data_IF_754560282728
#
_entry.id   IF_754560282728
#
_cell.length_a   1.000
_cell.length_b   1.000
_cell.length_c   1.000
_cell.angle_alpha   90.00
_cell.angle_beta   90.00
_cell.angle_gamma   90.00
#
_symmetry.space_group_name_H-M   'P 1'
#
loop_
_entity.id
_entity.type
_entity.pdbx_description
1 polymer ?
#
# COMPACT_ATOMS: atom_id res chain seq x y z
N UNK A 1 22.08 -13.31 8.26
CA UNK A 1 21.88 -12.82 7.23
C UNK A 1 20.60 -12.77 7.02
N UNK A 2 20.04 -11.56 6.01
CA UNK A 2 18.65 -11.26 6.09
C UNK A 2 17.89 -12.27 4.73
N UNK A 3 17.01 -12.90 5.04
CA UNK A 3 16.35 -14.21 3.99
C UNK A 3 14.81 -13.84 3.86
N UNK A 4 14.41 -12.64 4.36
CA UNK A 4 12.97 -12.24 4.38
C UNK A 4 12.74 -11.01 4.22
N UNK A 5 11.74 -10.43 3.47
CA UNK A 5 11.17 -9.02 3.89
C UNK A 5 10.11 -9.04 3.98
N UNK A 6 9.49 -7.96 4.72
CA UNK A 6 8.08 -7.57 5.47
C UNK A 6 7.15 -6.57 4.08
N UNK A 7 6.23 -7.14 3.52
CA UNK A 7 5.94 -6.44 2.52
C UNK A 7 4.03 -6.46 3.13
N UNK A 8 4.00 -4.93 2.66
CA UNK A 8 2.57 -4.37 3.36
C UNK A 8 2.38 -3.18 1.94
N UNK A 9 1.45 -3.62 1.08
CA UNK A 9 0.73 -3.21 -0.41
C UNK A 9 -0.67 -3.22 -0.20
N UNK A 10 -1.34 -1.82 -0.97
CA UNK A 10 -2.37 -1.41 -1.17
C UNK A 10 -2.70 -1.80 -2.62
N UNK A 11 -3.86 -2.77 -2.55
CA UNK A 11 -4.44 -3.17 -3.77
C UNK A 11 -4.50 -2.18 -4.89
N UNK A 12 -4.90 -1.24 -4.85
CA UNK A 12 -5.01 0.74 -5.35
C UNK A 12 -3.88 1.22 -5.69
N UNK A 13 -2.79 0.70 -4.75
CA UNK A 13 -1.18 1.22 -5.02
C UNK A 13 -0.51 1.24 -6.50
N UNK A 14 -0.67 1.84 -7.59
CA UNK A 14 -0.89 1.91 -8.79
C UNK A 14 0.90 1.45 -9.17
N UNK A 15 2.19 1.85 -7.96
CA UNK A 15 3.50 1.88 -7.96
C UNK A 15 3.63 0.49 -7.73
N UNK A 16 3.14 -0.07 -6.39
CA UNK A 16 3.11 -1.13 -5.41
C UNK A 16 3.02 -2.40 -6.70
N UNK A 17 1.58 -2.23 -7.08
CA UNK A 17 0.68 -3.79 -7.80
C UNK A 17 1.22 -3.74 -9.35
N UNK A 18 1.71 -2.84 -10.21
CA UNK A 18 1.29 -2.57 -11.60
C UNK A 18 2.97 -2.46 -11.95
N UNK A 19 3.16 -1.63 -11.50
CA UNK A 19 5.07 -1.64 -12.07
C UNK A 19 5.66 -2.31 -11.33
N UNK A 20 5.89 -2.41 -9.79
CA UNK A 20 6.00 -3.27 -8.76
C UNK A 20 5.98 -5.19 -9.05
N UNK A 21 4.77 -4.99 -9.38
CA UNK A 21 4.18 -6.32 -9.34
C UNK A 21 3.64 -7.02 -8.35
N UNK A 22 4.12 -6.33 -6.95
CA UNK A 22 3.57 -7.05 -6.04
C UNK A 22 2.73 -7.07 -5.71
N UNK A 23 2.15 -8.13 -4.80
CA UNK A 23 0.59 -9.00 -4.23
C UNK A 23 -0.18 -7.70 -3.38
N UNK A 24 -1.03 -7.66 -3.52
CA UNK A 24 -1.81 -6.79 -2.66
C UNK A 24 -2.57 -7.63 -1.20
N UNK A 25 -2.20 -6.69 -0.14
CA UNK A 25 -1.85 -6.73 1.12
C UNK A 25 -3.13 -6.63 2.35
N UNK A 26 -4.06 -5.56 1.55
CA UNK A 26 -5.17 -5.02 1.95
C UNK A 26 -5.89 -3.95 0.81
N UNK A 27 -6.87 -4.23 0.18
CA UNK A 27 -7.78 -3.96 -0.18
C UNK A 27 -9.23 -3.49 -0.60
N UNK A 28 -9.04 -3.18 0.72
CA UNK A 28 -10.03 -1.92 0.83
C UNK A 28 -9.64 -0.46 1.30
N UNK A 29 -10.50 0.46 0.13
CA UNK A 29 -10.90 1.40 0.15
C UNK A 29 -11.98 2.46 0.81
N UNK A 30 -12.13 3.49 1.47
CA UNK A 30 -13.15 4.47 1.89
C UNK A 30 -14.40 4.55 0.99
N UNK A 31 -15.43 4.59 1.90
CA UNK A 31 -17.08 4.42 0.76
C UNK A 31 -16.78 6.09 -0.26
N UNK A 32 -17.05 6.03 -1.18
CA UNK A 32 -17.16 6.97 -2.30
C UNK A 32 -15.70 6.72 -2.91
N UNK A 33 -15.06 6.13 -2.58
CA UNK A 33 -13.40 6.15 -3.38
C UNK A 33 -13.58 4.78 -4.22
N UNK A 34 -12.54 5.61 -5.49
CA UNK A 34 -12.43 4.42 -7.07
C UNK A 34 -10.99 4.22 -7.32
N UNK A 35 -10.30 3.14 -7.80
CA UNK A 35 -9.30 3.28 -8.25
C UNK A 35 -8.38 4.18 -8.65
N UNK A 36 -9.15 4.94 -9.94
CA UNK A 36 -8.73 6.42 -10.42
C UNK A 36 -8.62 7.20 -9.56
N UNK A 37 -9.78 7.37 -8.49
CA UNK A 37 -9.55 8.56 -7.63
C UNK A 37 -8.25 8.31 -6.72
N UNK A 38 -7.64 7.02 -6.49
CA UNK A 38 -6.49 7.20 -5.27
C UNK A 38 -5.21 6.77 -6.31
N UNK A 39 -5.43 6.71 -7.50
CA UNK A 39 -4.53 6.73 -8.31
C UNK A 39 -4.16 8.49 -8.71
N UNK A 40 -5.44 9.30 -8.75
CA UNK A 40 -4.97 10.40 -8.80
C UNK A 40 -3.98 11.26 -7.68
N UNK A 41 -4.94 10.52 -6.45
CA UNK A 41 -4.10 11.23 -4.90
C UNK A 41 -3.11 11.04 -4.43
N UNK A 42 -2.60 10.03 -5.29
CA UNK A 42 -0.50 9.79 -5.00
C UNK A 42 0.02 10.65 -5.76
N UNK A 43 -0.95 11.82 -7.06
CA UNK A 43 0.15 12.78 -6.94
C UNK A 43 0.28 14.27 -6.65
N UNK A 44 -1.46 13.87 -5.83
CA UNK A 44 -1.39 15.20 -5.21
C UNK A 44 -1.87 15.18 -3.73
N UNK A 45 -1.64 14.03 -3.13
CA UNK A 45 -1.81 13.71 -1.67
C UNK A 45 -0.64 13.71 -1.18
N UNK A 46 -0.54 13.58 0.34
CA UNK A 46 0.37 13.19 1.30
C UNK A 46 -0.21 12.15 1.90
N UNK A 47 -0.96 11.42 2.03
CA UNK A 47 -1.63 10.70 2.34
C UNK A 47 -2.33 9.92 1.22
N UNK A 48 -1.85 8.62 0.81
CA UNK A 48 -2.32 8.17 -0.51
C UNK A 48 -2.08 6.42 -0.31
N UNK A 49 -2.93 6.03 -1.05
CA UNK A 49 -2.50 4.11 -1.05
C UNK A 49 -1.41 3.68 -0.87
N UNK A 50 -0.63 4.39 -1.67
CA UNK A 50 1.17 4.02 -1.78
C UNK A 50 1.36 4.47 -0.69
N UNK A 51 1.46 5.46 0.05
CA UNK A 51 2.32 6.63 1.24
C UNK A 51 2.14 6.20 2.76
N UNK A 52 0.42 5.27 3.21
CA UNK A 52 0.29 5.14 4.61
C UNK A 52 0.34 3.60 4.78
N UNK A 53 1.27 2.88 3.89
CA UNK A 53 1.63 1.56 4.51
C UNK A 53 3.28 1.63 4.87
N UNK A 54 3.80 0.72 5.37
CA UNK A 54 5.15 0.59 5.99
C UNK A 54 5.62 2.04 7.11
N UNK A 55 6.74 1.80 6.56
CA UNK A 55 6.93 3.26 7.17
C UNK A 55 6.34 4.76 7.17
N UNK A 56 5.59 4.96 6.31
CA UNK A 56 4.10 5.83 6.32
C UNK A 56 3.20 5.55 7.31
N UNK A 57 3.18 4.43 8.12
CA UNK A 57 1.98 4.19 8.51
C UNK A 57 1.81 4.78 9.72
N UNK A 58 0.96 6.16 10.33
CA UNK A 58 0.60 6.97 11.56
C UNK A 58 0.70 8.18 11.01
N UNK A 59 1.58 8.33 9.66
CA UNK A 59 1.33 9.44 9.33
C UNK A 59 -0.23 10.30 8.84
N UNK A 60 -0.35 12.21 9.32
CA UNK A 60 -1.43 12.61 8.93
C UNK A 60 -2.71 12.21 7.98
N UNK A 61 -3.55 11.58 8.16
CA UNK A 61 -4.37 11.41 7.07
C UNK A 61 -4.50 9.95 6.54
N UNK A 62 -3.44 9.07 7.17
CA UNK A 62 -3.33 7.98 6.80
C UNK A 62 -4.51 6.62 7.65
N UNK A 63 -5.38 7.08 8.88
CA UNK A 63 -6.32 6.55 9.44
C UNK A 63 -7.04 5.94 8.53
N UNK A 64 -7.79 6.61 7.26
CA UNK A 64 -8.63 6.43 6.40
C UNK A 64 -8.28 5.24 5.65
N UNK A 65 -6.89 4.88 5.78
CA UNK A 65 -6.16 3.83 4.62
C UNK A 65 -6.42 2.26 5.40
N UNK A 66 -6.65 2.44 6.21
CA UNK A 66 -7.00 1.09 7.18
C UNK A 66 -5.64 0.24 8.05
N UNK A 67 -5.88 -0.83 8.44
CA UNK A 67 -4.54 -1.34 8.46
C UNK A 67 -4.40 -2.63 7.75
N UNK A 68 -2.90 -2.83 7.22
CA UNK A 68 -2.64 -3.69 6.33
C UNK A 68 -2.27 -4.95 7.25
N UNK A 69 -2.38 -5.70 6.27
CA UNK A 69 -1.79 -7.32 6.53
C UNK A 69 0.09 -7.01 6.56
N UNK A 70 0.55 -7.66 7.09
CA UNK A 70 1.85 -7.67 6.68
C UNK A 70 2.14 -9.29 6.04
N UNK A 71 2.85 -9.01 5.00
CA UNK A 71 3.01 -10.87 4.16
C UNK A 71 4.70 -10.87 4.13
N UNK A 72 5.06 -11.85 5.00
CA UNK A 72 6.58 -12.16 4.81
C UNK A 72 6.73 -12.63 3.65
N UNK A 73 8.10 -12.06 2.60
CA UNK A 73 8.15 -12.98 1.60
C UNK A 73 9.63 -13.69 1.90
N UNK A 74 10.03 -14.70 1.36
CA UNK A 74 11.51 -15.26 1.86
C UNK A 74 11.98 -15.61 0.46
N UNK A 75 13.38 -14.93 0.80
CA UNK A 75 14.33 -15.40 -0.62
C UNK A 75 14.30 -16.73 -0.88
N UNK A 76 13.68 -16.57 -2.69
CA UNK A 76 14.37 -18.07 -2.67
C UNK A 76 15.24 -18.30 -3.07
N UNK A 77 15.80 -19.74 -2.61
CA UNK A 77 16.74 -20.73 -2.34
C UNK A 77 17.75 -20.50 -3.87
#
# INVERSE_FOLDING_TARGET
MQDSVSLENHRDDFVGSIIGGNPATFDQVGTGSTKVKEWLNMFSGSATVHSCYGNGRGKDGCGNYGKPNTVIIKASP
#
